data_IF_385031724532
#
_entry.id   IF_385031724532
#
_cell.length_a   1.000
_cell.length_b   1.000
_cell.length_c   1.000
_cell.angle_alpha   90.00
_cell.angle_beta   90.00
_cell.angle_gamma   90.00
#
_symmetry.space_group_name_H-M   'P 1'
#
loop_
_entity.id
_entity.type
_entity.pdbx_description
1 polymer ?
#
# COMPACT_ATOMS: atom_id res chain seq x y z
N UNK A 1 -15.66 30.63 50.70
CA UNK A 1 -15.01 29.35 50.50
C UNK A 1 -14.80 29.41 49.14
N UNK A 2 -13.74 29.65 48.48
CA UNK A 2 -13.23 29.45 47.01
C UNK A 2 -12.59 28.18 46.66
N UNK A 3 -12.97 27.34 45.74
CA UNK A 3 -12.30 26.39 45.43
C UNK A 3 -11.24 26.52 44.69
N UNK A 4 -9.81 26.27 44.88
CA UNK A 4 -8.95 25.95 44.21
C UNK A 4 -8.47 24.70 43.44
N UNK A 5 -8.62 25.24 42.24
CA UNK A 5 -7.99 23.52 41.27
C UNK A 5 -6.42 23.81 41.07
N UNK A 6 -6.19 22.58 41.08
CA UNK A 6 -4.87 22.04 41.45
C UNK A 6 -4.50 21.60 40.44
N UNK A 7 -4.01 22.14 38.87
CA UNK A 7 -3.51 21.70 37.88
C UNK A 7 -2.06 21.42 38.51
N UNK A 8 -1.50 19.46 37.95
CA UNK A 8 -0.35 19.27 38.03
C UNK A 8 0.85 19.72 36.74
N UNK A 9 1.53 20.47 36.89
CA UNK A 9 2.48 20.61 35.67
C UNK A 9 3.13 19.53 34.85
N UNK A 10 2.51 19.88 33.75
CA UNK A 10 3.60 18.23 32.65
C UNK A 10 4.60 19.11 32.14
N UNK A 11 6.14 18.39 32.45
CA UNK A 11 7.06 18.77 31.71
C UNK A 11 7.45 18.62 30.80
N UNK A 12 7.97 19.98 30.07
CA UNK A 12 8.70 19.89 28.41
C UNK A 12 8.88 18.66 28.24
N UNK A 13 8.20 18.32 27.04
CA UNK A 13 9.12 17.13 26.27
C UNK A 13 10.37 17.20 25.66
N UNK A 14 11.23 17.99 25.84
CA UNK A 14 12.37 18.29 25.11
C UNK A 14 13.70 18.01 26.04
N UNK A 15 13.65 17.62 27.08
CA UNK A 15 15.31 17.07 27.80
C UNK A 15 14.75 16.35 28.69
N UNK A 16 14.41 14.68 28.10
CA UNK A 16 14.71 13.41 28.94
C UNK A 16 16.19 12.89 29.06
N UNK A 17 16.48 13.64 30.07
CA UNK A 17 17.92 13.29 30.74
C UNK A 17 18.26 11.85 30.72
N UNK A 18 19.57 11.23 30.44
CA UNK A 18 19.77 9.33 30.25
C UNK A 18 19.15 8.91 31.38
N UNK A 19 19.46 9.22 32.38
CA UNK A 19 18.72 8.42 33.53
C UNK A 19 17.59 8.22 33.63
N UNK A 20 16.53 9.10 32.87
CA UNK A 20 15.20 8.38 32.67
C UNK A 20 14.70 7.15 32.44
N UNK A 21 15.06 6.61 30.94
CA UNK A 21 15.36 5.74 30.17
C UNK A 21 15.97 4.59 30.90
N UNK A 22 16.60 4.77 31.79
CA UNK A 22 17.26 3.43 32.77
C UNK A 22 15.96 3.20 33.47
N UNK A 23 15.47 4.19 34.20
CA UNK A 23 14.50 4.18 35.19
C UNK A 23 13.31 3.38 34.62
N UNK A 24 12.95 3.71 33.46
CA UNK A 24 11.73 3.23 32.55
C UNK A 24 12.04 1.81 32.19
N UNK A 25 13.32 1.31 31.87
CA UNK A 25 13.87 0.12 31.65
C UNK A 25 13.80 -1.06 33.03
N UNK A 26 14.01 -0.42 34.30
CA UNK A 26 13.99 -1.33 35.63
C UNK A 26 12.32 -1.36 35.57
N UNK A 27 11.60 -0.70 35.45
CA UNK A 27 10.20 -0.11 36.01
C UNK A 27 9.28 -1.29 35.04
N UNK A 28 9.81 -1.24 33.76
CA UNK A 28 9.11 -2.28 32.73
C UNK A 28 9.71 -3.94 32.83
N UNK A 29 11.03 -3.62 33.30
CA UNK A 29 11.50 -5.65 33.60
C UNK A 29 10.46 -5.56 35.09
N UNK A 30 10.86 -4.89 36.14
CA UNK A 30 9.88 -5.38 37.06
C UNK A 30 8.52 -6.28 36.86
N UNK A 31 7.92 -5.32 36.16
CA UNK A 31 6.78 -5.64 35.54
C UNK A 31 6.26 -6.45 35.14
N UNK A 32 7.11 -7.51 34.31
CA UNK A 32 7.19 -8.75 33.65
C UNK A 32 7.44 -9.33 34.32
N UNK A 33 8.54 -9.46 35.63
CA UNK A 33 8.98 -10.22 36.48
C UNK A 33 7.66 -10.88 37.30
N UNK A 34 6.79 -9.79 37.65
CA UNK A 34 5.87 -9.76 38.60
C UNK A 34 4.74 -10.30 37.86
N UNK A 35 4.53 -10.35 36.49
CA UNK A 35 3.32 -11.15 35.62
C UNK A 35 3.85 -12.83 35.50
N UNK A 36 4.99 -13.22 35.32
CA UNK A 36 5.62 -14.11 35.33
C UNK A 36 5.42 -14.76 36.45
N UNK A 37 5.25 -14.25 37.93
CA UNK A 37 4.91 -14.54 38.65
C UNK A 37 3.59 -14.82 39.25
N UNK A 38 2.42 -14.27 38.48
CA UNK A 38 1.06 -14.66 38.79
C UNK A 38 0.57 -15.81 37.79
N UNK A 39 1.34 -16.53 36.89
CA UNK A 39 1.34 -17.71 35.76
C UNK A 39 1.70 -19.14 36.30
N UNK A 40 1.55 -19.36 37.72
CA UNK A 40 2.36 -20.82 38.29
C UNK A 40 0.82 -21.76 37.97
N UNK A 41 1.02 -22.56 36.72
CA UNK A 41 0.41 -23.77 36.60
C UNK A 41 0.79 -25.01 37.43
N UNK A 42 0.14 -26.02 37.87
CA UNK A 42 0.55 -27.38 38.41
C UNK A 42 2.00 -28.03 37.78
N UNK A 43 2.37 -28.69 38.67
CA UNK A 43 3.64 -29.40 38.62
C UNK A 43 3.71 -30.46 38.36
N UNK A 44 4.26 -30.08 36.63
CA UNK A 44 4.40 -31.22 35.63
C UNK A 44 4.52 -31.16 34.40
N UNK A 45 5.45 -30.35 34.36
CA UNK A 45 6.09 -30.02 32.90
C UNK A 45 7.35 -29.65 32.91
N UNK A 46 8.34 -30.62 32.24
CA UNK A 46 9.96 -30.43 32.12
C UNK A 46 9.80 -28.55 31.76
N UNK A 47 10.19 -27.55 32.44
CA UNK A 47 10.48 -25.86 32.38
C UNK A 47 11.93 -26.21 31.17
N UNK A 48 11.56 -25.94 29.85
CA UNK A 48 12.49 -25.50 29.04
C UNK A 48 13.21 -23.91 29.37
N UNK A 49 14.57 -23.71 29.80
CA UNK A 49 14.64 -22.68 29.90
C UNK A 49 14.61 -21.46 28.35
N UNK A 50 13.73 -21.19 28.38
CA UNK A 50 13.39 -20.06 27.59
C UNK A 50 14.48 -18.81 27.73
N UNK A 51 15.83 -19.48 26.86
CA UNK A 51 16.89 -18.31 26.57
C UNK A 51 16.39 -16.96 25.67
N UNK A 52 15.90 -16.39 26.03
CA UNK A 52 15.98 -14.68 25.46
C UNK A 52 17.12 -14.07 24.78
N UNK A 53 17.11 -13.77 23.82
CA UNK A 53 18.05 -13.34 22.84
C UNK A 53 18.12 -12.11 23.17
N UNK A 54 18.95 -11.01 24.12
CA UNK A 54 18.93 -9.79 24.05
C UNK A 54 19.51 -8.97 22.80
N UNK A 55 20.64 -9.67 22.00
CA UNK A 55 21.00 -9.19 20.72
C UNK A 55 19.27 -9.03 19.83
N UNK A 56 18.88 -10.14 19.80
CA UNK A 56 17.90 -10.06 18.83
C UNK A 56 16.81 -9.16 19.11
N UNK A 57 16.41 -8.87 20.52
CA UNK A 57 15.17 -7.41 20.82
C UNK A 57 16.17 -6.35 20.24
N UNK A 58 17.67 -6.14 21.24
CA UNK A 58 18.01 -4.26 20.66
C UNK A 58 17.67 -4.24 19.49
N UNK A 59 17.84 -5.36 18.23
CA UNK A 59 17.86 -4.71 16.68
C UNK A 59 16.63 -4.98 16.44
N UNK A 60 15.58 -5.45 16.97
CA UNK A 60 14.03 -5.09 16.65
C UNK A 60 13.60 -3.54 17.26
N UNK A 61 14.57 -3.44 18.37
CA UNK A 61 14.26 -1.94 18.46
C UNK A 61 14.77 -0.64 18.15
N UNK A 62 16.15 -1.02 17.50
CA UNK A 62 16.66 -0.35 16.98
C UNK A 62 16.41 -0.48 15.43
N UNK A 63 15.80 -1.18 14.52
CA UNK A 63 15.07 -1.01 13.42
C UNK A 63 13.80 -0.27 13.78
N UNK A 64 12.93 -0.68 14.71
CA UNK A 64 11.77 0.33 14.43
C UNK A 64 11.94 2.07 14.62
N UNK A 65 13.05 2.29 15.58
CA UNK A 65 13.62 3.80 16.00
C UNK A 65 14.10 4.40 14.73
N UNK A 66 14.54 3.71 13.95
CA UNK A 66 15.13 4.23 12.98
C UNK A 66 13.98 4.16 11.47
N UNK A 67 12.93 3.31 11.39
CA UNK A 67 11.90 3.78 10.55
C UNK A 67 11.04 4.73 10.76
N UNK A 68 11.02 4.63 12.26
CA UNK A 68 10.12 5.87 12.83
C UNK A 68 10.93 7.05 11.95
N UNK A 69 12.25 7.34 12.80
CA UNK A 69 12.64 8.42 12.22
C UNK A 69 12.69 8.96 10.63
N UNK A 70 12.91 7.83 10.08
CA UNK A 70 12.63 8.18 8.47
C UNK A 70 11.03 8.44 8.20
N UNK A 71 10.06 7.97 8.62
CA UNK A 71 8.73 8.09 8.35
C UNK A 71 8.26 9.78 9.05
N UNK A 72 9.06 10.13 10.18
CA UNK A 72 9.04 11.77 10.86
C UNK A 72 9.68 12.55 9.68
N UNK A 73 10.88 12.13 9.50
CA UNK A 73 11.54 12.77 8.62
C UNK A 73 10.79 13.18 6.96
N UNK A 74 10.48 12.40 6.48
CA UNK A 74 9.45 11.92 5.15
C UNK A 74 8.21 13.12 5.92
N UNK A 75 7.41 12.96 6.43
CA UNK A 75 6.37 13.80 6.67
C UNK A 75 7.09 15.50 7.00
N UNK A 76 8.44 15.34 7.67
CA UNK A 76 8.61 16.86 7.67
C UNK A 76 8.87 17.53 6.12
N UNK A 77 9.43 16.33 4.88
CA UNK A 77 9.51 16.72 4.29
C UNK A 77 8.49 16.98 3.15
N UNK A 78 7.49 16.19 3.04
CA UNK A 78 6.16 16.57 2.84
C UNK A 78 5.26 17.74 2.52
N UNK A 79 5.82 18.40 4.33
CA UNK A 79 4.79 19.13 4.84
C UNK A 79 3.87 18.73 5.49
N UNK A 80 2.49 19.29 6.00
CA UNK A 80 1.29 19.51 6.26
C UNK A 80 0.71 18.79 5.27
N UNK A 81 -0.40 18.07 5.19
CA UNK A 81 -1.10 17.99 3.70
C UNK A 81 -2.00 19.46 3.63
N UNK A 82 -1.37 20.15 2.91
CA UNK A 82 -2.17 21.33 2.47
C UNK A 82 -3.46 20.68 1.92
N UNK A 83 -4.63 21.10 2.43
CA UNK A 83 -6.41 20.94 1.55
C UNK A 83 -5.95 21.39 -0.22
N UNK A 84 -5.77 20.37 -0.86
CA UNK A 84 -5.95 20.39 -2.29
C UNK A 84 -6.99 20.72 -2.89
N UNK A 85 -7.57 21.81 -3.63
CA UNK A 85 -8.63 22.10 -4.10
C UNK A 85 -9.28 20.75 -5.02
N UNK A 86 -10.76 21.05 -5.17
CA UNK A 86 -11.21 19.83 -6.10
C UNK A 86 -10.82 20.26 -7.38
N UNK A 87 -10.55 21.51 -7.71
CA UNK A 87 -10.46 21.46 -9.36
C UNK A 87 -8.61 21.54 -9.31
N UNK A 88 -7.70 21.70 -8.51
CA UNK A 88 -6.64 20.87 -8.51
C UNK A 88 -6.54 19.64 -9.21
N UNK A 89 -7.25 19.05 -8.54
CA UNK A 89 -7.05 16.98 -7.99
C UNK A 89 -8.02 16.64 -9.66
N UNK A 90 -9.30 17.42 -10.01
CA UNK A 90 -9.70 17.31 -11.22
C UNK A 90 -8.60 18.01 -12.57
N UNK A 91 -7.69 18.79 -12.27
CA UNK A 91 -7.11 19.32 -13.30
C UNK A 91 -6.43 18.33 -14.14
N UNK A 92 -6.72 18.51 -15.74
CA UNK A 92 -5.97 17.66 -17.00
C UNK A 92 -5.20 18.52 -17.06
N UNK A 93 -3.53 18.00 -16.66
CA UNK A 93 -2.75 18.17 -17.20
C UNK A 93 -1.99 17.77 -18.20
N UNK A 94 -2.14 18.30 -19.27
CA UNK A 94 -1.57 17.69 -21.19
C UNK A 94 -0.16 17.57 -20.73
N UNK A 95 0.48 18.12 -20.07
CA UNK A 95 1.94 17.96 -19.92
C UNK A 95 1.99 16.93 -18.58
N UNK A 96 1.35 16.24 -18.05
CA UNK A 96 1.61 15.38 -16.90
C UNK A 96 1.73 14.20 -16.94
N UNK A 97 1.33 13.93 -18.76
CA UNK A 97 2.15 12.47 -19.17
C UNK A 97 3.23 12.77 -19.35
N UNK A 98 3.86 13.49 -18.59
CA UNK A 98 5.31 13.31 -19.06
C UNK A 98 5.99 13.53 -17.59
N UNK A 99 5.26 13.90 -16.61
CA UNK A 99 5.92 13.70 -15.32
C UNK A 99 5.72 11.90 -15.34
N UNK A 100 6.86 11.19 -15.25
CA UNK A 100 6.85 10.04 -14.84
C UNK A 100 6.89 9.97 -13.37
N UNK A 101 6.35 9.29 -12.77
CA UNK A 101 6.27 9.46 -11.02
C UNK A 101 6.01 7.97 -10.33
N UNK A 102 7.34 7.50 -10.13
CA UNK A 102 7.49 6.10 -9.79
C UNK A 102 6.81 6.08 -8.36
N UNK A 103 5.77 5.11 -8.88
CA UNK A 103 4.66 4.54 -7.39
C UNK A 103 4.74 3.28 -7.77
N UNK A 104 5.05 2.59 -6.77
CA UNK A 104 5.05 0.86 -7.10
C UNK A 104 4.18 1.00 -5.89
N UNK A 105 2.63 0.87 -6.09
CA UNK A 105 1.20 1.22 -5.05
C UNK A 105 1.90 0.75 -3.23
N UNK A 106 0.90 1.15 -2.58
CA UNK A 106 1.28 0.66 -0.81
C UNK A 106 1.32 -0.56 -0.86
N UNK A 107 2.45 -0.89 0.09
CA UNK A 107 2.79 -2.04 0.72
C UNK A 107 1.44 -2.77 1.36
N UNK A 108 2.52 -4.09 1.02
CA UNK A 108 1.01 -5.49 1.38
C UNK A 108 0.83 -5.10 2.71
N UNK A 109 1.25 -4.60 3.57
CA UNK A 109 0.64 -4.60 5.18
C UNK A 109 -0.65 -3.16 5.11
N UNK A 110 -0.71 -2.16 4.06
CA UNK A 110 -1.53 -1.34 3.95
C UNK A 110 -2.77 -2.09 3.47
N UNK A 111 -2.91 -3.50 2.93
CA UNK A 111 -3.74 -4.10 2.50
C UNK A 111 -4.92 -5.22 3.83
N UNK A 112 -6.03 -4.40 3.93
CA UNK A 112 -6.70 -4.95 5.47
C UNK A 112 -8.26 -4.89 4.93
N UNK A 113 -8.86 -5.81 5.47
CA UNK A 113 -10.31 -6.17 5.09
C UNK A 113 -11.46 -4.90 5.12
N UNK A 114 -12.24 -4.17 3.77
CA UNK A 114 -12.67 -3.37 4.35
C UNK A 114 -11.90 -1.91 3.50
N UNK A 115 -10.80 -1.94 3.96
CA UNK A 115 -10.02 -1.04 3.36
C UNK A 115 -10.22 -0.41 1.78
N UNK A 116 -10.38 0.78 1.25
CA UNK A 116 -10.45 1.20 -0.02
C UNK A 116 -8.71 1.19 -1.05
N UNK A 117 -8.85 0.51 -1.63
CA UNK A 117 -7.80 0.33 -2.51
C UNK A 117 -8.10 0.89 -3.82
N UNK A 118 -6.98 1.69 -4.48
CA UNK A 118 -7.56 2.48 -5.76
C UNK A 118 -6.39 1.34 -6.38
N UNK A 119 -6.93 0.79 -7.72
CA UNK A 119 -6.67 -0.54 -8.35
C UNK A 119 -6.25 0.51 -9.85
N UNK A 120 -7.15 1.24 -9.91
CA UNK A 120 -6.94 2.14 -11.65
C UNK A 120 -7.00 3.57 -11.02
N UNK A 121 -6.38 4.16 -11.97
CA UNK A 121 -6.31 5.56 -12.08
C UNK A 121 -6.08 6.34 -13.63
N UNK A 122 -6.68 7.31 -13.95
CA UNK A 122 -6.62 7.45 -15.09
C UNK A 122 -5.18 8.76 -14.97
N UNK A 123 -4.63 8.34 -16.24
CA UNK A 123 -3.17 9.15 -16.48
C UNK A 123 -3.67 10.25 -16.47
N UNK A 124 -4.32 11.09 -17.09
CA UNK A 124 -4.44 12.45 -17.73
C UNK A 124 -4.63 13.49 -16.40
N UNK A 125 -4.91 12.81 -15.19
CA UNK A 125 -4.87 13.37 -13.74
C UNK A 125 -3.74 13.39 -13.29
N UNK A 126 -2.46 13.82 -13.77
CA UNK A 126 -1.21 13.98 -12.66
C UNK A 126 -1.33 14.74 -11.19
N UNK A 127 -1.61 15.84 -11.39
CA UNK A 127 -2.16 16.73 -9.86
C UNK A 127 -2.83 15.52 -8.93
N UNK A 128 -3.93 14.57 -9.48
CA UNK A 128 -4.82 13.83 -8.45
C UNK A 128 -4.15 12.52 -8.37
N UNK A 129 -3.28 12.48 -9.23
CA UNK A 129 -2.85 11.03 -8.70
C UNK A 129 -1.81 11.48 -7.72
N UNK A 130 -0.86 12.75 -7.53
CA UNK A 130 0.28 12.77 -6.42
C UNK A 130 -0.28 12.78 -5.33
N UNK A 131 -1.84 13.60 -5.02
CA UNK A 131 -2.50 13.41 -4.01
C UNK A 131 -2.85 11.83 -3.41
N UNK A 132 -3.59 11.24 -4.51
CA UNK A 132 -3.89 9.93 -4.24
C UNK A 132 -2.56 8.99 -3.40
N UNK A 133 -0.76 9.71 -4.08
CA UNK A 133 0.34 8.47 -3.60
C UNK A 133 0.78 9.24 -2.02
N UNK A 134 0.33 10.46 -2.06
CA UNK A 134 0.60 11.39 -0.83
C UNK A 134 0.39 11.07 0.44
N UNK A 135 -1.15 10.94 0.13
CA UNK A 135 -2.18 10.53 1.04
C UNK A 135 -1.88 8.65 1.44
N UNK A 136 -1.69 7.67 0.37
CA UNK A 136 -1.37 6.18 0.61
C UNK A 136 -0.27 5.77 1.18
N UNK A 137 0.49 6.40 1.11
CA UNK A 137 2.11 6.61 2.31
C UNK A 137 1.41 6.77 3.48
N UNK A 138 0.86 7.56 3.60
CA UNK A 138 0.48 7.47 5.26
C UNK A 138 -0.79 6.59 5.62
N UNK A 139 0.05 5.68 6.21
CA UNK A 139 -0.82 4.69 6.42
C UNK A 139 -2.40 4.88 7.48
N UNK A 140 -2.41 5.78 7.69
CA UNK A 140 -3.06 6.36 8.65
C UNK A 140 -4.70 6.82 7.42
N UNK A 141 -4.74 7.20 6.70
CA UNK A 141 -6.22 8.06 5.66
C UNK A 141 -6.84 6.99 5.28
N UNK A 142 -6.77 5.78 5.46
CA UNK A 142 -7.66 4.75 5.21
C UNK A 142 -7.80 4.56 3.87
N UNK A 143 -7.01 4.92 3.16
CA UNK A 143 -6.78 4.54 1.55
C UNK A 143 -5.08 4.07 1.35
N UNK A 144 -5.82 3.04 0.31
CA UNK A 144 -4.32 2.49 -0.25
C UNK A 144 -4.23 2.15 -1.92
N UNK A 145 -3.60 2.20 -2.13
CA UNK A 145 -3.60 2.12 -3.98
C UNK A 145 -2.37 0.75 -4.18
N UNK A 146 -3.07 0.29 -5.53
CA UNK A 146 -2.51 -0.73 -5.96
C UNK A 146 -2.03 -0.13 -7.48
N UNK A 147 -2.82 0.80 -7.58
CA UNK A 147 -1.99 1.21 -8.93
C UNK A 147 -0.85 1.85 -9.29
N UNK A 148 -0.25 1.58 -10.68
CA UNK A 148 1.13 2.47 -11.11
C UNK A 148 0.58 3.33 -11.92
N UNK A 149 1.65 4.15 -12.39
CA UNK A 149 1.04 5.54 -13.04
C UNK A 149 2.79 5.41 -13.68
N UNK A 150 2.84 5.16 -14.70
CA UNK A 150 3.69 5.27 -15.88
C UNK A 150 5.20 5.77 -15.31
N UNK A 151 5.51 4.17 -14.97
CA UNK A 151 6.86 4.11 -14.24
C UNK A 151 8.19 4.96 -14.95
N UNK A 152 8.91 5.66 -13.71
CA UNK A 152 9.67 6.41 -14.65
C UNK A 152 10.69 5.25 -15.19
N UNK A 153 11.82 5.60 -16.38
CA UNK A 153 12.81 4.47 -16.96
C UNK A 153 13.78 4.14 -16.02
N UNK A 154 13.48 4.80 -14.72
CA UNK A 154 14.31 4.15 -13.35
C UNK A 154 13.58 3.37 -12.61
N UNK A 155 12.08 2.80 -12.96
CA UNK A 155 11.34 2.58 -12.06
C UNK A 155 11.48 1.18 -12.52
N UNK A 156 11.33 0.14 -11.45
CA UNK A 156 11.28 -1.22 -11.20
C UNK A 156 10.56 -1.95 -13.00
N UNK A 157 10.99 -2.74 -13.26
CA UNK A 157 10.14 -3.37 -14.42
C UNK A 157 9.78 -2.16 -15.87
N UNK A 158 10.01 -0.87 -15.16
CA UNK A 158 10.27 -0.21 -16.63
C UNK A 158 11.12 -0.45 -17.85
N UNK A 159 10.22 -1.21 -19.13
CA UNK A 159 11.47 -1.36 -20.77
C UNK A 159 11.27 -3.25 -20.21
N UNK A 160 10.92 -3.54 -19.20
CA UNK A 160 11.36 -4.76 -19.16
C UNK A 160 9.90 -5.47 -19.33
N UNK A 161 10.03 -6.74 -20.76
CA UNK A 161 9.17 -7.37 -21.46
C UNK A 161 9.47 -9.09 -19.95
N UNK A 162 7.95 -9.47 -19.43
CA UNK A 162 8.49 -10.65 -18.54
C UNK A 162 7.62 -11.85 -19.95
N UNK A 163 8.48 -12.60 -20.18
CA UNK A 163 8.60 -13.77 -20.82
C UNK A 163 8.33 -14.69 -19.82
N UNK A 164 6.87 -15.52 -20.51
CA UNK A 164 6.79 -16.87 -19.77
C UNK A 164 7.53 -18.09 -19.59
N UNK A 165 8.18 -18.35 -18.20
CA UNK A 165 8.64 -19.61 -18.40
C UNK A 165 8.30 -20.68 -18.44
N UNK A 166 8.32 -21.60 -18.59
CA UNK A 166 7.71 -23.21 -19.48
C UNK A 166 7.44 -23.79 -20.67
N UNK A 167 7.72 -22.40 -21.78
CA UNK A 167 7.53 -23.38 -23.37
C UNK A 167 6.48 -23.98 -23.94
N UNK A 168 5.43 -23.20 -23.38
CA UNK A 168 4.18 -24.01 -23.83
C UNK A 168 3.55 -22.84 -24.37
N UNK A 169 4.58 -21.85 -25.57
CA UNK A 169 3.37 -21.40 -26.74
C UNK A 169 4.67 -21.89 -27.97
N UNK A 170 4.35 -22.78 -28.51
CA UNK A 170 5.01 -23.46 -29.50
C UNK A 170 5.31 -22.90 -30.50
N UNK A 171 6.20 -22.21 -30.94
CA UNK A 171 6.34 -21.84 -32.69
C UNK A 171 6.43 -20.13 -33.41
N UNK A 172 5.52 -19.47 -32.65
CA UNK A 172 5.54 -18.35 -32.91
C UNK A 172 5.00 -17.00 -32.07
N UNK A 173 6.18 -15.93 -31.69
CA UNK A 173 5.53 -14.85 -31.37
C UNK A 173 4.97 -14.94 -29.55
N UNK A 174 5.51 -15.18 -29.45
CA UNK A 174 5.37 -15.47 -28.02
C UNK A 174 4.51 -14.09 -26.62
N UNK A 175 3.37 -14.52 -26.62
CA UNK A 175 2.44 -12.91 -26.23
C UNK A 175 2.85 -12.43 -25.25
N UNK A 176 3.51 -11.76 -24.86
CA UNK A 176 3.71 -10.16 -23.65
C UNK A 176 2.32 -10.03 -23.48
N UNK A 177 2.48 -9.74 -22.27
CA UNK A 177 0.92 -9.08 -21.37
C UNK A 177 0.98 -7.37 -22.50
N UNK A 178 2.01 -7.31 -22.74
CA UNK A 178 2.05 -5.57 -23.62
C UNK A 178 0.68 -5.84 -25.01
N UNK A 179 0.84 -6.80 -25.08
CA UNK A 179 -0.13 -7.39 -26.12
C UNK A 179 -1.65 -7.31 -26.01
N UNK A 180 -1.85 -7.34 -24.68
CA UNK A 180 -2.88 -6.91 -24.04
C UNK A 180 -3.01 -5.24 -23.70
N UNK A 181 -1.97 -5.15 -23.11
CA UNK A 181 -2.19 -3.46 -22.55
C UNK A 181 -2.37 -2.66 -24.05
N UNK A 182 -0.96 -2.86 -24.50
CA UNK A 182 -0.93 -1.71 -25.62
C UNK A 182 -1.37 -1.97 -27.40
N UNK A 183 -2.06 -3.46 -27.15
CA UNK A 183 -2.70 -3.94 -28.61
C UNK A 183 -1.76 -4.04 -29.82
N UNK A 184 -2.18 -3.19 -30.76
CA UNK A 184 -1.43 -3.36 -31.95
C UNK A 184 -0.19 -2.35 -31.98
N UNK A 185 0.08 -1.18 -31.04
CA UNK A 185 0.86 -0.39 -30.80
C UNK A 185 2.05 -1.57 -30.16
N UNK A 186 3.10 -2.18 -30.81
CA UNK A 186 3.88 -2.29 -30.57
C UNK A 186 5.35 -1.40 -30.21
N UNK A 187 5.24 -0.23 -30.47
CA UNK A 187 6.22 0.54 -30.78
C UNK A 187 5.82 1.26 -29.43
N UNK A 188 4.46 1.70 -28.86
CA UNK A 188 4.96 2.05 -27.42
C UNK A 188 5.31 1.05 -26.49
N UNK A 189 4.76 -0.62 -26.74
CA UNK A 189 5.02 -1.85 -26.05
C UNK A 189 6.77 -2.05 -25.85
N UNK A 190 6.94 -1.67 -26.87
CA UNK A 190 8.80 -1.42 -26.61
C UNK A 190 9.30 -0.90 -25.74
N UNK A 191 9.26 0.80 -26.01
CA UNK A 191 9.87 1.71 -24.93
C UNK A 191 9.64 1.29 -23.53
N UNK A 192 7.80 0.88 -22.52
CA UNK A 192 7.91 0.80 -21.53
C UNK A 192 7.58 -0.30 -20.84
N UNK A 193 7.89 -1.67 -21.85
CA UNK A 193 7.38 -2.92 -20.88
C UNK A 193 6.30 -3.24 -20.87
N UNK A 194 5.84 -4.91 -19.91
CA UNK A 194 4.67 -4.92 -19.32
C UNK A 194 5.01 -5.25 -17.91
N UNK A 195 6.24 -5.39 -17.31
CA UNK A 195 6.69 -5.80 -16.09
C UNK A 195 6.07 -5.18 -14.63
N UNK A 196 5.75 -4.20 -15.08
CA UNK A 196 4.94 -3.31 -14.30
C UNK A 196 3.56 -3.63 -14.34
N UNK A 197 2.82 -3.74 -15.20
CA UNK A 197 1.57 -4.64 -14.96
C UNK A 197 1.59 -5.95 -14.44
N UNK A 198 2.59 -6.62 -14.46
CA UNK A 198 2.15 -7.84 -13.33
C UNK A 198 3.00 -7.65 -12.00
N UNK A 199 3.45 -6.74 -11.87
CA UNK A 199 3.58 -6.11 -10.65
C UNK A 199 2.50 -5.35 -10.30
N UNK A 200 1.93 -4.66 -11.07
CA UNK A 200 0.24 -4.35 -10.50
C UNK A 200 -0.38 -5.62 -10.03
N UNK A 201 -0.81 -5.91 -11.22
CA UNK A 201 -1.60 -7.60 -11.27
C UNK A 201 -1.53 -8.19 -9.86
N UNK A 202 -0.23 -7.97 -9.24
CA UNK A 202 0.12 -9.24 -7.96
C UNK A 202 -0.33 -8.43 -6.76
N UNK A 203 -0.46 -7.12 -6.82
CA UNK A 203 -0.59 -6.43 -5.67
C UNK A 203 -2.43 -6.12 -5.43
N UNK A 204 -2.68 -5.72 -6.90
CA UNK A 204 -4.17 -5.66 -6.80
C UNK A 204 -4.90 -7.36 -6.63
N UNK A 205 -4.04 -8.68 -7.10
CA UNK A 205 -4.63 -10.44 -6.09
C UNK A 205 -4.47 -9.70 -4.85
N UNK A 206 -3.62 -9.20 -4.42
CA UNK A 206 -3.17 -9.33 -2.75
C UNK A 206 -4.26 -8.48 -2.47
N UNK A 207 -4.30 -7.10 -2.53
CA UNK A 207 -5.58 -6.35 -2.23
C UNK A 207 -6.99 -7.49 -1.61
N UNK A 208 -7.80 -7.79 -3.43
CA UNK A 208 -8.46 -8.90 -3.52
C UNK A 208 -8.89 -10.08 -2.54
N UNK A 209 -7.63 -10.26 -1.85
CA UNK A 209 -7.37 -11.52 -1.16
C UNK A 209 -8.00 -11.11 0.12
N UNK A 210 -7.39 -9.88 0.36
CA UNK A 210 -7.39 -9.45 1.54
C UNK A 210 -8.66 -9.06 2.27
N UNK A 211 -9.47 -9.02 1.24
CA UNK A 211 -11.31 -8.53 1.50
C UNK A 211 -10.97 -6.90 1.58
N UNK A 212 -10.13 -6.09 0.60
CA UNK A 212 -10.23 -4.75 0.29
C UNK A 212 -11.06 -4.30 -0.73
N UNK A 213 -12.10 -3.27 -0.24
CA UNK A 213 -13.21 -2.56 -1.59
C UNK A 213 -12.05 -2.02 -2.59
N UNK A 214 -12.07 -2.69 -3.61
CA UNK A 214 -11.35 -1.77 -4.72
C UNK A 214 -12.16 -1.01 -5.83
N UNK A 215 -11.27 0.10 -5.89
CA UNK A 215 -11.92 1.22 -6.81
C UNK A 215 -11.06 1.26 -8.19
N UNK A 216 -11.81 1.63 -8.66
CA UNK A 216 -11.60 2.05 -10.39
C UNK A 216 -11.80 3.64 -10.24
N UNK A 217 -10.85 4.56 -10.25
CA UNK A 217 -11.21 6.02 -10.42
C UNK A 217 -11.01 6.22 -12.39
N UNK A 218 -12.53 6.62 -12.73
CA UNK A 218 -12.57 7.07 -14.23
C UNK A 218 -11.93 8.77 -14.19
N UNK A 219 -12.50 9.38 -16.05
CA UNK A 219 -12.26 10.07 -16.07
C UNK A 219 -13.24 11.24 -15.88
N UNK A 220 -13.89 12.27 -15.90
CA UNK A 220 -14.58 13.40 -14.91
C UNK A 220 -16.15 12.56 -16.27
N UNK A 221 -15.90 12.10 -17.24
CA UNK A 221 -17.08 11.75 -18.13
C UNK A 221 -17.48 10.37 -17.77
N UNK A 222 -16.78 9.41 -17.09
CA UNK A 222 -17.30 8.13 -16.56
C UNK A 222 -16.19 6.95 -17.74
N UNK A 223 -15.79 7.61 -18.26
CA UNK A 223 -14.94 6.74 -19.69
C UNK A 223 -13.30 6.45 -18.73
N UNK A 224 -13.11 5.68 -19.53
CA UNK A 224 -11.76 4.66 -18.85
C UNK A 224 -10.54 5.27 -19.79
N UNK A 225 -9.07 5.48 -19.47
CA UNK A 225 -7.63 5.53 -20.02
C UNK A 225 -7.74 4.59 -20.93
N UNK A 226 -6.62 4.41 -21.72
CA UNK A 226 -6.16 3.22 -22.71
C UNK A 226 -5.84 1.88 -21.88
N UNK A 227 -5.15 2.55 -20.83
CA UNK A 227 -4.42 1.41 -19.70
C UNK A 227 -5.30 0.84 -18.99
N UNK A 228 -6.51 1.85 -18.77
CA UNK A 228 -7.10 0.90 -17.39
C UNK A 228 -8.10 0.35 -18.15
N UNK A 229 -8.06 0.63 -19.25
CA UNK A 229 -9.17 -0.33 -20.24
C UNK A 229 -8.72 -1.98 -20.02
N UNK A 230 -7.15 -2.03 -19.93
CA UNK A 230 -6.51 -3.49 -19.63
C UNK A 230 -6.59 -3.99 -18.34
N UNK A 231 -6.61 -2.49 -16.95
CA UNK A 231 -6.70 -3.18 -15.93
C UNK A 231 -7.91 -3.81 -15.57
N UNK A 232 -9.02 -2.79 -15.99
CA UNK A 232 -10.56 -3.82 -15.55
C UNK A 232 -11.02 -4.28 -16.44
N UNK A 233 -10.18 -4.98 -17.43
CA UNK A 233 -10.53 -6.13 -18.50
C UNK A 233 -10.37 -7.31 -17.50
N UNK A 234 -8.58 -7.13 -16.53
CA UNK A 234 -8.31 -8.25 -15.88
C UNK A 234 -8.70 -8.33 -14.69
N UNK A 235 -9.77 -6.86 -14.04
CA UNK A 235 -10.62 -7.26 -13.00
C UNK A 235 -11.74 -8.72 -13.24
N UNK A 236 -11.73 -8.16 -14.41
CA UNK A 236 -13.65 -8.43 -14.93
C UNK A 236 -13.29 -10.07 -15.08
N UNK A 237 -12.03 -10.51 -15.85
CA UNK A 237 -11.65 -11.71 -15.82
C UNK A 237 -11.05 -12.35 -14.97
N UNK A 238 -10.88 -12.06 -13.47
CA UNK A 238 -11.04 -12.43 -12.31
C UNK A 238 -11.70 -12.69 -11.67
N UNK A 239 -13.07 -12.14 -11.93
CA UNK A 239 -14.39 -11.98 -11.49
C UNK A 239 -14.42 -10.96 -10.12
N UNK A 240 -13.46 -10.13 -10.16
CA UNK A 240 -12.90 -9.13 -9.09
C UNK A 240 -13.96 -7.91 -8.91
N UNK A 241 -14.46 -8.23 -7.61
CA UNK A 241 -16.07 -7.15 -7.35
C UNK A 241 -14.95 -5.53 -7.13
N UNK A 242 -15.42 -4.23 -7.87
CA UNK A 242 -14.69 -3.25 -7.39
C UNK A 242 -15.85 -1.91 -8.24
N UNK A 243 -15.78 -1.19 -7.15
CA UNK A 243 -16.50 -0.34 -7.55
C UNK A 243 -15.89 1.08 -8.67
N UNK A 244 -16.59 1.52 -9.55
CA UNK A 244 -16.05 2.87 -10.01
C UNK A 244 -16.88 4.22 -9.82
N UNK A 245 -15.53 5.15 -9.64
CA UNK A 245 -16.06 6.44 -9.02
C UNK A 245 -15.18 7.56 -10.33
N UNK A 246 -15.80 8.76 -10.25
CA UNK A 246 -14.54 9.72 -11.38
C UNK A 246 -14.04 10.08 -10.61
N UNK A 247 -13.33 11.40 -10.86
CA UNK A 247 -12.50 11.30 -10.82
C UNK A 247 -12.92 12.90 -9.78
N UNK A 248 -13.90 13.47 -10.13
CA UNK A 248 -14.69 14.75 -9.22
C UNK A 248 -14.66 13.49 -7.63
N UNK A 249 -15.49 13.00 -7.83
CA UNK A 249 -15.89 11.94 -7.12
C UNK A 249 -14.73 11.38 -5.82
N UNK A 250 -13.75 11.26 -6.76
CA UNK A 250 -12.26 10.80 -5.68
C UNK A 250 -12.04 12.17 -5.10
N UNK A 251 -11.96 12.92 -5.49
CA UNK A 251 -11.43 14.18 -4.86
C UNK A 251 -12.03 14.75 -3.75
N UNK A 252 -13.71 14.96 -3.84
CA UNK A 252 -14.45 15.21 -2.61
C UNK A 252 -14.33 13.89 -1.82
N UNK A 253 -14.40 12.71 -2.27
CA UNK A 253 -13.76 11.46 -1.29
C UNK A 253 -12.20 11.82 -0.60
N UNK A 254 -11.22 12.72 -1.12
CA UNK A 254 -10.18 13.00 -0.61
C UNK A 254 -9.90 13.78 0.43
N UNK A 255 -11.24 15.03 0.17
CA UNK A 255 -11.42 16.67 0.71
C UNK A 255 -12.49 15.77 2.00
N UNK A 256 -13.18 14.97 1.83
CA UNK A 256 -14.04 14.91 3.37
C UNK A 256 -13.85 13.30 3.24
N UNK A 257 -13.29 12.66 3.87
CA UNK A 257 -13.33 11.37 4.11
C UNK A 257 -13.64 10.27 5.29
N UNK A 258 -14.47 11.52 6.09
CA UNK A 258 -15.62 11.22 6.69
C UNK A 258 -17.25 11.11 6.27
N UNK A 259 -17.11 11.37 5.34
CA UNK A 259 -18.71 11.47 4.47
C UNK A 259 -18.57 10.60 3.65
N UNK A 260 -17.67 9.87 3.44
CA UNK A 260 -17.54 9.08 2.41
C UNK A 260 -17.51 7.46 2.82
N UNK A 261 -18.19 7.29 3.64
CA UNK A 261 -18.47 5.68 3.96
C UNK A 261 -19.57 4.66 3.01
N UNK A 262 -18.15 4.32 2.19
CA UNK A 262 -19.04 3.38 1.33
C UNK A 262 -19.62 1.91 1.82
N UNK A 263 -19.17 1.67 3.40
CA UNK A 263 -19.83 0.61 4.24
C UNK A 263 -21.23 -0.15 3.76
N UNK A 264 -22.51 1.14 3.18
CA UNK A 264 -23.31 0.77 2.64
C UNK A 264 -24.20 0.14 1.25
N UNK A 265 -22.89 -0.15 0.92
CA UNK A 265 -22.96 -1.50 -0.49
C UNK A 265 -22.28 -2.09 -1.01
N UNK A 266 -21.38 -2.85 -0.38
CA UNK A 266 -21.05 -4.32 -0.26
C UNK A 266 -20.92 -5.09 0.98
N UNK A 267 -21.82 -5.94 0.86
CA UNK A 267 -22.35 -7.21 1.63
C UNK A 267 -21.02 -8.15 1.59
N UNK A 268 -20.13 -8.65 2.15
CA UNK A 268 -19.11 -9.20 2.40
C UNK A 268 -19.88 -10.54 1.99
N UNK A 269 -19.40 -10.94 0.51
CA UNK A 269 -19.73 -12.08 -0.10
C UNK A 269 -18.85 -13.16 0.81
N UNK A 270 -20.05 -13.86 1.59
CA UNK A 270 -19.34 -15.44 2.60
C UNK A 270 -18.39 -15.96 1.96
N UNK A 271 -17.46 -16.04 2.46
CA UNK A 271 -15.88 -16.45 2.02
C UNK A 271 -15.92 -17.68 1.94
N UNK A 272 -16.91 -18.73 1.37
CA UNK A 272 -17.14 -20.05 1.44
C UNK A 272 -16.54 -20.85 0.77
N UNK A 273 -15.78 -20.40 -0.83
CA UNK A 273 -14.85 -20.66 -1.66
C UNK A 273 -13.28 -20.18 -1.66
N UNK A 274 -12.63 -20.79 -0.70
CA UNK A 274 -11.32 -21.43 -0.83
C UNK A 274 -10.38 -21.56 -2.36
N UNK A 275 -11.26 -21.80 -3.30
CA UNK A 275 -10.48 -21.90 -4.28
C UNK A 275 -10.90 -20.45 -5.27
N UNK A 276 -9.66 -19.76 -4.63
CA UNK A 276 -9.43 -18.82 -5.68
C UNK A 276 -8.66 -19.02 -7.24
N UNK A 277 -9.26 -18.58 -7.98
CA UNK A 277 -8.78 -18.96 -9.55
C UNK A 277 -7.30 -19.03 -9.89
N UNK A 278 -6.88 -20.01 -9.67
CA UNK A 278 -5.44 -20.13 -9.66
C UNK A 278 -4.71 -18.85 -10.93
N UNK A 279 -4.12 -18.71 -10.12
CA UNK A 279 -3.26 -17.21 -11.31
C UNK A 279 -2.77 -17.70 -12.82
N UNK A 280 -2.90 -17.59 -14.09
CA UNK A 280 -2.27 -17.51 -15.10
C UNK A 280 -1.28 -18.33 -14.91
N UNK A 281 -0.74 -19.27 -15.33
CA UNK A 281 0.57 -20.04 -15.45
C UNK A 281 1.60 -19.33 -15.17
N UNK A 282 1.52 -17.99 -15.91
CA UNK A 282 2.76 -17.05 -16.05
C UNK A 282 2.79 -16.18 -14.98
N UNK A 283 2.06 -15.99 -14.02
CA UNK A 283 1.82 -14.98 -12.80
C UNK A 283 2.41 -15.96 -11.68
N UNK A 284 2.12 -17.02 -11.37
CA UNK A 284 2.36 -18.40 -10.31
C UNK A 284 4.20 -18.41 -10.52
N UNK A 285 4.69 -17.20 -10.57
CA UNK A 285 6.48 -17.00 -10.18
C UNK A 285 7.34 -16.02 -10.41
N UNK A 286 6.63 -15.10 -10.63
CA UNK A 286 6.96 -13.79 -9.87
C UNK A 286 7.61 -14.03 -8.73
N UNK A 287 8.40 -14.98 -7.94
CA UNK A 287 9.03 -14.87 -6.62
C UNK A 287 8.72 -13.23 -6.40
N UNK A 288 8.13 -12.91 -5.31
CA UNK A 288 7.77 -11.77 -4.19
C UNK A 288 9.21 -11.76 -4.09
N UNK A 289 9.83 -10.77 -5.12
CA UNK A 289 11.19 -9.98 -4.61
C UNK A 289 10.41 -9.79 -3.42
N UNK A 290 11.52 -9.82 -2.17
CA UNK A 290 11.39 -8.90 -1.25
C UNK A 290 11.33 -7.30 -1.87
N UNK A 291 10.79 -6.60 -1.00
CA UNK A 291 10.82 -5.42 -1.38
C UNK A 291 12.59 -4.74 -1.54
N UNK A 292 12.87 -4.73 -2.18
CA UNK A 292 14.74 -4.39 -1.67
C UNK A 292 14.71 -3.34 -0.95
N UNK A 293 15.58 -4.31 0.04
CA UNK A 293 16.23 -3.71 1.12
C UNK A 293 17.38 -2.73 0.19
N UNK A 294 16.56 -1.39 1.33
CA UNK A 294 17.46 -0.22 0.65
C UNK A 294 19.63 -0.26 0.94
N UNK A 295 19.90 -0.73 -0.03
CA UNK A 295 21.87 -1.06 0.61
C UNK A 295 21.64 0.53 0.80
N UNK A 296 22.48 0.74 2.16
CA UNK A 296 22.91 2.25 3.01
C UNK A 296 24.02 2.53 1.88
#
# INVERSE_FOLDING_TARGET
MSKKEIVPDVPDKTKIEEGTWSSIWKALFEKQSTFLSCCAAPAGADAEEVVIDDKAIKKKIDDKVIKKKEETKLRELMGTPTKVSVEEITKVDEKSCSVQIPVVGSRFQAFVEGRKVIVSFPGVHGAGWNCLVKNAIFEDNGLATSCVFLPDKKAKGYGKHLKFVNGKHHGSATRCHCTYLYKDDMDKAKGHGCAWFSIWATITCKANKEGCQLIVVTKLNGSLGTSQKGEVAFLKKLNFDYKEMTIEQFAHMVQNPEEFDLSRGCEPKSREDENLPELPDGLRRVELLDPPQLDE
#
